data_IF_578016799924
#
_entry.id   IF_578016799924
#
_cell.length_a   1.000
_cell.length_b   1.000
_cell.length_c   1.000
_cell.angle_alpha   90.00
_cell.angle_beta   90.00
_cell.angle_gamma   90.00
#
_symmetry.space_group_name_H-M   'P 1'
#
loop_
_entity.id
_entity.type
_entity.pdbx_description
1 polymer ?
#
# COMPACT_ATOMS: atom_id res chain seq x y z
N UNK A 1 5.81 -6.30 0.89
CA UNK A 1 4.68 -6.54 0.49
C UNK A 1 3.56 -7.42 1.22
N UNK A 2 2.79 -6.70 1.71
CA UNK A 2 1.79 -8.13 2.89
C UNK A 2 0.74 -8.43 2.00
N UNK A 3 0.41 -9.75 1.59
CA UNK A 3 -1.03 -10.38 1.80
C UNK A 3 -2.37 -9.47 1.88
N UNK A 4 -1.98 -9.06 2.94
CA UNK A 4 -3.28 -8.51 3.72
C UNK A 4 -3.24 -7.10 3.22
N UNK A 5 -2.41 -6.29 3.12
CA UNK A 5 -2.72 -4.98 2.38
C UNK A 5 -3.02 -4.95 0.55
N UNK A 6 -2.30 -5.71 0.08
CA UNK A 6 -3.39 -5.80 -1.34
C UNK A 6 -4.35 -6.63 -1.34
N UNK A 7 -4.95 -7.23 -0.13
CA UNK A 7 -6.51 -7.20 -0.04
C UNK A 7 -7.41 -6.07 0.26
N UNK A 8 -6.70 -5.41 1.43
CA UNK A 8 -7.34 -4.19 1.77
C UNK A 8 -7.82 -3.23 0.36
N UNK A 9 -6.32 -3.36 -0.18
CA UNK A 9 -6.62 -2.19 -1.61
C UNK A 9 -7.51 -2.36 -2.62
N UNK A 10 -7.65 -4.05 -2.71
CA UNK A 10 -8.32 -4.40 -3.62
C UNK A 10 -9.81 -4.67 -3.66
N UNK A 11 -10.15 -4.16 -2.31
CA UNK A 11 -11.81 -3.90 -1.18
C UNK A 11 -12.11 -2.89 -1.50
N UNK A 12 -10.70 -1.86 -1.47
CA UNK A 12 -11.22 -0.29 -1.26
C UNK A 12 -11.69 0.33 -2.52
N UNK A 13 -10.62 0.18 -3.29
CA UNK A 13 -10.46 0.81 -5.30
C UNK A 13 -11.15 -0.43 -5.53
N UNK A 14 -11.54 -1.91 -5.75
CA UNK A 14 -12.36 -2.42 -6.52
C UNK A 14 -11.26 -3.02 -7.51
N UNK A 15 -9.85 -2.78 -7.90
CA UNK A 15 -9.31 -3.06 -8.78
C UNK A 15 -7.93 -3.48 -8.10
N UNK A 16 -7.06 -4.56 -9.11
CA UNK A 16 -5.71 -4.69 -8.49
C UNK A 16 -4.75 -3.91 -8.09
N UNK A 17 -3.56 -4.03 -7.55
CA UNK A 17 -2.18 -3.05 -7.60
C UNK A 17 -1.70 -2.82 -8.87
N UNK A 18 -2.00 -3.90 -9.52
CA UNK A 18 -0.98 -3.57 -11.44
C UNK A 18 -1.92 -2.48 -11.83
N UNK A 19 -3.20 -2.02 -11.79
CA UNK A 19 -4.18 -0.63 -12.07
C UNK A 19 -4.09 0.50 -11.34
N UNK A 20 -2.83 0.52 -10.46
CA UNK A 20 -2.85 2.23 -9.87
C UNK A 20 -2.05 2.77 -10.32
N UNK A 21 -1.23 2.75 -11.37
CA UNK A 21 -0.58 3.32 -12.64
C UNK A 21 0.26 4.79 -11.47
N UNK A 22 0.11 5.86 -11.87
CA UNK A 22 0.72 6.98 -11.53
C UNK A 22 0.02 7.65 -10.57
N UNK A 23 -1.29 7.06 -10.27
CA UNK A 23 -2.64 8.02 -9.43
C UNK A 23 -2.12 8.18 -7.96
N UNK A 24 -1.65 9.43 -7.54
CA UNK A 24 -1.72 9.79 -6.37
C UNK A 24 -2.40 9.19 -5.16
N UNK A 25 -3.38 9.44 -5.81
CA UNK A 25 -4.61 8.83 -4.69
C UNK A 25 -4.49 7.60 -4.45
N UNK A 26 -4.72 6.55 -5.48
CA UNK A 26 -4.27 5.40 -5.34
C UNK A 26 -2.76 4.93 -4.52
N UNK A 27 -1.77 5.54 -5.09
CA UNK A 27 -1.02 5.23 -3.80
C UNK A 27 -0.69 5.58 -2.84
N UNK A 28 -1.49 6.75 -2.37
CA UNK A 28 -2.08 6.76 -0.94
C UNK A 28 -2.50 6.01 -0.27
N UNK A 29 -3.46 5.64 -0.82
CA UNK A 29 -4.94 4.87 -0.01
C UNK A 29 -4.23 3.05 -0.25
N UNK A 30 -2.92 3.00 -1.07
CA UNK A 30 -2.17 1.66 -1.01
C UNK A 30 -1.37 2.06 0.03
N UNK A 31 -0.53 3.26 0.71
CA UNK A 31 0.26 3.24 1.63
C UNK A 31 0.04 3.28 2.70
N UNK A 32 -1.83 3.38 2.83
CA UNK A 32 -2.41 3.28 4.00
C UNK A 32 -2.73 1.82 4.39
N UNK A 33 -3.32 1.36 3.73
CA UNK A 33 -3.54 -0.37 3.49
C UNK A 33 -1.94 -1.51 3.82
N UNK A 34 -0.96 -0.33 3.27
CA UNK A 34 0.06 -1.19 3.94
C UNK A 34 0.85 -1.02 5.46
N UNK A 35 0.47 0.39 5.76
CA UNK A 35 0.40 0.68 7.22
C UNK A 35 -0.82 -0.18 7.80
N UNK A 36 -1.46 0.01 7.74
CA UNK A 36 -2.44 -0.66 8.90
C UNK A 36 -2.38 -1.82 8.54
N UNK A 37 -1.90 -2.92 7.43
CA UNK A 37 -1.67 -3.99 7.45
C UNK A 37 -0.46 -4.78 8.26
N UNK A 38 -0.10 -4.13 8.61
CA UNK A 38 1.42 -4.16 9.65
C UNK A 38 0.82 -3.54 11.08
N UNK A 39 0.36 -2.39 11.28
CA UNK A 39 -0.45 -2.13 12.76
C UNK A 39 -1.49 -3.27 12.91
N UNK A 40 -1.75 -3.93 12.08
CA UNK A 40 -2.52 -4.96 12.54
C UNK A 40 -2.00 -6.26 12.57
N UNK A 41 -0.38 -6.61 11.71
CA UNK A 41 -0.05 -7.44 12.25
C UNK A 41 0.95 -7.56 13.39
N UNK A 42 1.39 -6.24 13.74
CA UNK A 42 1.93 -5.97 15.34
C UNK A 42 1.19 -6.15 16.18
N UNK A 43 -0.24 -5.88 16.37
CA UNK A 43 -1.77 -5.79 16.93
C UNK A 43 -1.69 -4.21 17.47
N UNK A 44 -1.26 -3.28 16.75
CA UNK A 44 -1.19 -2.04 17.20
C UNK A 44 -2.76 -1.17 16.70
N UNK A 45 -3.35 -0.51 17.75
CA UNK A 45 -4.65 0.27 16.85
C UNK A 45 -3.90 1.05 16.28
N UNK A 46 -4.76 0.84 14.78
CA UNK A 46 -4.13 1.91 14.19
C UNK A 46 -6.31 2.63 13.78
N UNK A 47 -5.97 3.95 14.50
CA UNK A 47 -7.10 4.55 14.56
C UNK A 47 -7.03 5.70 13.40
N UNK A 48 -6.64 5.81 12.48
CA UNK A 48 -6.34 6.64 11.53
C UNK A 48 -7.22 6.64 10.34
N UNK A 49 -8.10 7.64 9.55
CA UNK A 49 -8.88 7.28 8.49
C UNK A 49 -7.71 7.85 7.16
N UNK A 50 -7.99 7.54 6.58
CA UNK A 50 -7.61 7.46 5.16
C UNK A 50 -7.15 8.92 4.70
N UNK A 51 -8.44 9.99 4.94
CA UNK A 51 -7.64 10.99 5.20
C UNK A 51 -7.34 12.25 5.85
N UNK A 52 -6.97 11.86 7.04
CA UNK A 52 -6.21 11.81 7.90
C UNK A 52 -4.85 11.35 7.92
N UNK A 53 -4.72 10.25 7.46
CA UNK A 53 -3.06 9.71 6.96
C UNK A 53 -3.03 10.38 5.45
N UNK A 54 -3.47 10.56 5.24
CA UNK A 54 -3.31 11.44 3.34
C UNK A 54 -2.72 12.99 3.63
N UNK A 55 -3.22 13.91 5.46
CA UNK A 55 -2.99 14.92 5.38
C UNK A 55 -1.70 14.75 5.90
N UNK A 56 -1.03 13.49 6.54
CA UNK A 56 0.01 13.33 7.02
C UNK A 56 1.40 12.79 6.31
N UNK A 57 0.53 12.55 4.34
CA UNK A 57 1.50 12.01 3.54
C UNK A 57 2.09 12.82 3.06
N UNK A 58 3.33 13.65 3.16
CA UNK A 58 3.94 14.60 2.25
C UNK A 58 4.10 14.07 0.46
N UNK A 59 4.17 14.58 -0.90
CA UNK A 59 4.72 14.34 -1.85
C UNK A 59 6.55 13.72 -2.18
N UNK A 60 7.04 14.13 -1.12
CA UNK A 60 8.53 13.37 -1.10
C UNK A 60 8.18 11.91 -0.64
N UNK A 61 7.47 11.74 0.30
CA UNK A 61 7.18 10.33 1.05
C UNK A 61 6.51 9.61 -0.12
N UNK A 62 5.20 10.11 -0.75
CA UNK A 62 5.07 9.73 -1.81
C UNK A 62 5.90 8.79 -3.10
N UNK A 63 6.72 10.23 -3.72
CA UNK A 63 7.71 10.02 -4.72
C UNK A 63 8.90 8.36 -4.32
N UNK A 64 9.24 9.00 -2.62
CA UNK A 64 9.94 7.43 -2.14
C UNK A 64 9.03 6.07 -2.76
N UNK A 65 7.88 6.12 -2.12
CA UNK A 65 7.07 4.82 -2.60
C UNK A 65 6.97 4.28 -3.67
N UNK A 66 6.62 5.80 -4.44
CA UNK A 66 6.68 5.41 -5.47
C UNK A 66 7.64 4.65 -6.42
N UNK A 67 8.95 5.33 -5.90
CA UNK A 67 10.63 4.73 -6.06
C UNK A 67 10.74 3.02 -6.11
N UNK A 68 10.23 3.07 -4.43
CA UNK A 68 10.08 1.58 -4.08
C UNK A 68 9.17 0.48 -4.66
N UNK A 69 8.06 1.09 -5.33
CA UNK A 69 7.12 0.33 -5.87
C UNK A 69 7.45 0.15 -7.14
N UNK A 70 7.61 0.96 -7.79
CA UNK A 70 8.21 1.23 -9.46
C UNK A 70 9.65 0.46 -9.67
N UNK A 71 10.52 0.25 -8.65
CA UNK A 71 11.82 -1.04 -8.76
C UNK A 71 10.99 -2.06 -8.62
N UNK A 72 11.69 -3.28 -9.63
CA UNK A 72 11.15 -4.33 -9.41
C UNK A 72 10.81 -4.98 -8.35
N UNK A 73 10.31 -5.00 -7.20
CA UNK A 73 10.20 -6.12 -6.20
C UNK A 73 9.49 -7.14 -6.90
N UNK A 74 10.83 -7.95 -7.23
CA UNK A 74 10.84 -9.29 -7.52
C UNK A 74 9.83 -10.03 -6.67
N UNK A 75 9.04 -10.17 -6.82
CA UNK A 75 7.94 -11.31 -6.68
C UNK A 75 7.61 -12.89 -7.94
N UNK A 76 9.72 -12.80 -7.94
CA UNK A 76 9.85 -14.03 -8.70
C UNK A 76 9.86 -15.63 -7.70
N UNK A 77 8.36 -16.01 -7.56
CA UNK A 77 8.22 -17.35 -7.74
C UNK A 77 8.93 -18.00 -6.46
N UNK A 78 7.91 -18.09 -4.94
CA UNK A 78 7.89 -19.35 -4.49
C UNK A 78 7.37 -20.33 -5.03
N UNK A 79 7.41 -20.50 -5.99
CA UNK A 79 6.33 -21.85 -6.07
C UNK A 79 7.42 -23.12 -6.15
N UNK A 80 6.65 -23.85 -5.35
CA UNK A 80 7.16 -25.41 -5.03
C UNK A 80 7.95 -26.43 -6.50
N UNK A 81 8.72 -26.92 -6.16
CA UNK A 81 8.99 -27.97 -6.16
C UNK A 81 10.35 -28.93 -6.03
#
# INVERSE_FOLDING_TARGET
MTMGAMRRYKRETGEDISRMGNDADKMTTFLYCCTASACNADKVEFDLDIDTFADGVDLSVMNEFAQEFSAPSGDEQAKKK
#
